data_IF_281746513278
#
_entry.id   IF_281746513278
#
_cell.length_a   1.000
_cell.length_b   1.000
_cell.length_c   1.000
_cell.angle_alpha   90.00
_cell.angle_beta   90.00
_cell.angle_gamma   90.00
#
_symmetry.space_group_name_H-M   'P 1'
#
loop_
_entity.id
_entity.type
_entity.pdbx_description
1 polymer ?
#
# COMPACT_ATOMS: atom_id res chain seq x y z
N UNK A 1 23.81 -22.90 2.69
CA UNK A 1 22.57 -22.66 3.43
C UNK A 1 22.25 -21.82 4.41
N UNK A 2 21.50 -20.32 4.27
CA UNK A 2 20.88 -19.30 4.71
C UNK A 2 19.84 -19.87 5.47
N UNK A 3 19.41 -20.81 6.65
CA UNK A 3 18.71 -21.33 7.21
C UNK A 3 18.18 -20.28 8.08
N UNK A 4 16.93 -19.56 8.41
CA UNK A 4 16.25 -18.96 9.27
C UNK A 4 16.03 -19.36 10.91
N UNK A 5 16.74 -20.45 10.76
CA UNK A 5 16.49 -21.60 12.13
C UNK A 5 16.44 -21.17 13.25
N UNK A 6 16.92 -19.80 13.44
CA UNK A 6 17.34 -18.78 14.57
C UNK A 6 16.52 -17.76 15.10
N UNK A 7 15.49 -17.46 13.91
CA UNK A 7 14.76 -16.41 14.30
C UNK A 7 13.09 -17.09 14.37
N UNK A 8 12.65 -16.98 15.47
CA UNK A 8 11.12 -17.30 15.58
C UNK A 8 10.34 -16.61 13.81
N UNK A 9 9.44 -17.58 14.06
CA UNK A 9 8.82 -17.49 12.24
C UNK A 9 7.55 -16.63 12.15
N UNK A 10 7.36 -15.63 13.15
CA UNK A 10 6.95 -14.64 13.30
C UNK A 10 7.60 -13.03 13.36
N UNK A 11 8.60 -13.20 13.03
CA UNK A 11 9.66 -12.49 13.08
C UNK A 11 10.55 -12.38 11.68
N UNK A 12 9.92 -13.22 10.87
CA UNK A 12 10.39 -13.61 9.24
C UNK A 12 9.11 -13.14 8.44
N UNK A 13 9.27 -12.13 7.56
CA UNK A 13 9.28 -11.49 6.28
C UNK A 13 8.71 -12.59 5.40
N UNK A 14 7.98 -13.01 4.73
CA UNK A 14 7.94 -13.76 3.75
C UNK A 14 8.00 -13.10 2.30
N UNK A 15 7.99 -14.46 1.73
CA UNK A 15 7.97 -13.78 -0.07
C UNK A 15 6.63 -12.71 -0.74
N UNK A 16 5.89 -13.62 -0.05
CA UNK A 16 4.01 -13.27 -0.06
C UNK A 16 4.34 -11.77 0.51
N UNK A 17 5.11 -11.63 1.38
CA UNK A 17 4.57 -10.46 2.50
C UNK A 17 5.57 -8.92 1.41
N UNK A 18 6.66 -9.37 1.06
CA UNK A 18 7.10 -9.01 -0.02
C UNK A 18 6.57 -8.30 -1.18
N UNK A 19 6.21 -9.31 -1.89
CA UNK A 19 5.24 -9.21 -2.86
C UNK A 19 3.97 -8.31 -2.65
N UNK A 20 3.52 -8.50 -1.82
CA UNK A 20 2.19 -7.50 -1.14
C UNK A 20 3.34 -5.94 -1.61
N UNK A 21 4.18 -5.74 -0.74
CA UNK A 21 4.50 -4.14 -0.09
C UNK A 21 5.45 -3.90 -2.15
N UNK A 22 6.20 -4.61 -2.35
CA UNK A 22 6.04 -4.15 -3.29
C UNK A 22 5.27 -3.85 -4.68
N UNK A 23 4.05 -4.68 -4.75
CA UNK A 23 3.20 -4.39 -5.71
C UNK A 23 2.33 -3.20 -5.31
N UNK A 24 2.14 -2.87 -3.76
CA UNK A 24 1.27 -1.77 -3.34
C UNK A 24 2.20 -0.52 -3.52
N UNK A 25 3.65 -0.72 -3.41
CA UNK A 25 4.40 0.69 -3.40
C UNK A 25 5.03 0.58 -5.00
N UNK A 26 5.85 -0.41 -5.11
CA UNK A 26 6.58 0.21 -6.64
C UNK A 26 5.36 -0.38 -8.02
N UNK A 27 4.45 -1.12 -7.58
CA UNK A 27 3.50 -0.80 -9.04
C UNK A 27 2.51 -0.38 -8.91
N UNK A 28 2.20 0.12 -7.57
CA UNK A 28 1.39 1.02 -7.52
C UNK A 28 -0.25 0.74 -7.30
N UNK A 29 -0.42 -0.67 -7.53
CA UNK A 29 -1.65 -1.07 -7.62
C UNK A 29 -2.54 -1.72 -6.24
N UNK A 30 -3.08 -1.01 -5.53
CA UNK A 30 -3.52 -1.32 -4.26
C UNK A 30 -4.42 -2.17 -4.11
N UNK A 31 -5.86 -1.88 -5.20
CA UNK A 31 -6.72 -2.99 -5.56
C UNK A 31 -6.55 -4.56 -6.09
N UNK A 32 -4.93 -4.74 -7.02
CA UNK A 32 -4.81 -5.77 -7.26
C UNK A 32 -4.35 -7.03 -6.29
N UNK A 33 -3.42 -5.91 -5.44
CA UNK A 33 -2.65 -6.63 -4.39
C UNK A 33 -4.00 -7.17 -3.30
N UNK A 34 -4.77 -6.30 -2.81
CA UNK A 34 -6.30 -6.69 -2.31
C UNK A 34 -6.75 -8.04 -3.05
N UNK A 35 -7.02 -7.75 -4.01
CA UNK A 35 -8.05 -8.83 -4.50
C UNK A 35 -7.31 -9.94 -5.08
N UNK A 36 -5.70 -10.22 -5.27
CA UNK A 36 -5.36 -11.63 -5.41
C UNK A 36 -4.17 -11.36 -4.90
N UNK A 37 -3.45 -11.87 -3.76
CA UNK A 37 -2.69 -12.17 -2.53
C UNK A 37 -1.99 -13.26 -3.31
N UNK A 38 -2.52 -14.30 -3.49
CA UNK A 38 -2.19 -15.51 -3.63
C UNK A 38 -1.54 -15.57 -5.14
N UNK A 39 -2.02 -14.61 -5.88
CA UNK A 39 -1.08 -14.59 -7.29
C UNK A 39 0.12 -13.99 -7.55
N UNK A 40 0.45 -13.40 -6.15
CA UNK A 40 1.50 -12.14 -6.23
C UNK A 40 3.04 -12.72 -6.66
N UNK A 41 2.94 -13.64 -7.04
CA UNK A 41 4.02 -14.83 -6.75
C UNK A 41 4.27 -15.85 -7.95
N UNK A 42 3.10 -16.06 -8.41
CA UNK A 42 2.75 -16.83 -9.38
C UNK A 42 3.32 -16.24 -11.12
N UNK A 43 4.03 -17.39 -11.79
CA UNK A 43 4.13 -17.09 -13.67
C UNK A 43 5.40 -16.57 -13.17
N UNK A 44 5.66 -15.29 -14.16
CA UNK A 44 7.13 -14.74 -14.35
C UNK A 44 7.24 -13.08 -13.10
N UNK A 45 5.87 -13.25 -12.48
CA UNK A 45 5.90 -12.00 -11.67
C UNK A 45 6.72 -12.52 -10.24
N UNK A 46 7.35 -13.57 -10.42
CA UNK A 46 8.55 -13.13 -9.18
C UNK A 46 9.64 -13.20 -9.92
N UNK A 47 10.14 -13.05 -11.01
CA UNK A 47 11.61 -12.38 -11.33
C UNK A 47 10.80 -10.84 -11.89
N UNK A 48 10.10 -10.63 -12.14
CA UNK A 48 9.50 -9.16 -12.38
C UNK A 48 9.54 -8.08 -10.92
N UNK A 49 9.16 -8.93 -9.57
CA UNK A 49 9.41 -8.33 -8.63
C UNK A 49 10.39 -8.42 -8.04
N UNK A 50 11.58 -9.38 -7.74
CA UNK A 50 12.53 -9.55 -7.07
C UNK A 50 13.88 -9.63 -8.15
N UNK A 51 13.81 -9.42 -9.51
CA UNK A 51 14.73 -8.55 -10.71
C UNK A 51 15.75 -10.09 -10.20
N UNK A 52 15.55 -10.77 -10.40
CA UNK A 52 16.61 -11.97 -9.69
C UNK A 52 17.74 -12.40 -11.09
N UNK A 53 17.27 -11.90 -12.29
CA UNK A 53 18.08 -11.75 -13.14
C UNK A 53 18.90 -10.45 -13.34
N UNK A 54 18.77 -9.24 -12.51
CA UNK A 54 19.59 -7.97 -12.78
C UNK A 54 20.32 -8.17 -11.61
N UNK A 55 22.11 -8.19 -12.46
CA UNK A 55 22.85 -8.18 -11.35
C UNK A 55 23.42 -6.82 -10.48
N UNK A 56 22.77 -6.11 -11.23
CA UNK A 56 22.71 -4.38 -10.14
C UNK A 56 21.34 -3.74 -9.62
N UNK A 57 20.82 -5.09 -9.04
CA UNK A 57 19.35 -4.80 -8.47
C UNK A 57 19.64 -3.96 -6.97
N UNK A 58 19.29 -3.00 -6.64
CA UNK A 58 19.38 -2.53 -4.91
C UNK A 58 18.58 -3.25 -4.38
N UNK A 59 18.79 -4.33 -3.31
CA UNK A 59 17.73 -4.84 -2.83
C UNK A 59 17.51 -3.89 -1.41
N UNK A 60 18.08 -2.66 -1.06
CA UNK A 60 17.07 -1.80 -0.28
C UNK A 60 16.31 -2.09 -0.37
N UNK A 61 15.30 -1.97 -1.57
CA UNK A 61 14.14 -1.57 -1.70
C UNK A 61 12.96 -2.66 -1.04
N UNK A 62 13.64 -3.29 -1.40
CA UNK A 62 12.68 -4.61 -0.19
C UNK A 62 12.59 -3.80 1.10
N UNK A 63 13.81 -3.85 1.60
CA UNK A 63 13.59 -3.14 2.89
C UNK A 63 13.18 -1.52 3.35
N UNK A 64 13.44 -1.06 2.40
CA UNK A 64 12.14 -0.10 2.41
C UNK A 64 11.02 -0.12 2.34
N UNK A 65 10.34 -0.75 1.39
CA UNK A 65 8.94 -1.24 1.21
C UNK A 65 8.84 -1.84 2.46
N UNK A 66 9.43 -2.61 3.11
CA UNK A 66 8.91 -3.52 4.60
C UNK A 66 9.09 -2.02 5.57
N UNK A 67 9.45 -1.51 5.34
CA UNK A 67 9.48 -0.25 6.21
C UNK A 67 8.92 0.60 6.50
N UNK A 68 8.34 1.41 5.17
CA UNK A 68 7.14 1.72 5.17
C UNK A 68 6.15 0.85 5.77
N UNK A 69 5.55 0.08 4.69
CA UNK A 69 4.31 -0.41 5.16
C UNK A 69 4.51 -0.71 6.70
N UNK A 70 4.99 -0.98 7.26
CA UNK A 70 5.18 -1.57 8.46
C UNK A 70 4.57 -0.54 9.49
N UNK A 71 5.43 0.40 9.19
CA UNK A 71 4.96 1.89 9.65
C UNK A 71 3.85 2.14 9.56
N UNK A 72 3.10 2.08 8.63
CA UNK A 72 1.95 2.69 8.43
C UNK A 72 0.82 1.69 9.01
N UNK A 73 1.25 0.28 8.95
CA UNK A 73 0.01 -0.66 9.56
C UNK A 73 0.28 -0.64 11.19
N UNK A 74 1.21 -0.11 11.97
CA UNK A 74 1.34 0.05 13.35
C UNK A 74 0.14 1.20 13.72
N UNK A 75 0.38 2.27 13.03
CA UNK A 75 -1.15 3.40 13.02
C UNK A 75 -1.96 2.97 12.37
N UNK A 76 -2.38 2.08 11.91
CA UNK A 76 -3.70 1.33 10.88
C UNK A 76 -4.56 0.18 12.15
N UNK A 77 -5.14 1.22 13.00
CA UNK A 77 -6.01 0.26 14.33
C UNK A 77 -7.39 1.04 13.98
N UNK A 78 -8.45 0.12 14.74
CA UNK A 78 -10.12 0.34 14.73
C UNK A 78 -10.32 0.48 13.32
N UNK A 79 -11.88 1.49 13.45
CA UNK A 79 -12.90 1.45 12.33
C UNK A 79 -12.98 2.85 11.65
N UNK A 80 -13.39 2.65 10.90
CA UNK A 80 -13.88 3.87 9.57
C UNK A 80 -15.46 3.79 9.33
N UNK A 81 -16.21 4.85 9.70
CA UNK A 81 -17.91 4.53 9.56
C UNK A 81 -17.58 5.69 7.84
N UNK A 82 -18.26 4.84 7.20
CA UNK A 82 -18.98 5.31 5.83
C UNK A 82 -20.37 4.94 5.98
N UNK A 83 -21.33 6.24 5.85
CA UNK A 83 -22.69 6.31 5.55
C UNK A 83 -22.92 5.75 7.39
N UNK A 84 -24.27 4.68 7.19
CA UNK A 84 -24.14 3.99 8.48
C UNK A 84 -23.12 2.63 8.97
N UNK A 85 -22.38 2.10 8.23
CA UNK A 85 -21.82 1.17 8.30
C UNK A 85 -20.24 1.57 9.11
N UNK A 86 -20.09 0.84 9.65
CA UNK A 86 -18.83 0.37 10.48
C UNK A 86 -17.80 -0.43 9.53
N UNK A 87 -16.18 -0.39 9.30
CA UNK A 87 -15.22 -0.90 8.31
C UNK A 87 -14.07 -1.34 9.20
N UNK A 88 -13.88 -2.08 9.87
CA UNK A 88 -12.54 -2.32 10.07
C UNK A 88 -11.11 -1.89 8.60
N UNK A 89 -10.21 -0.72 9.65
CA UNK A 89 -9.84 -0.39 8.86
C UNK A 89 -8.51 -1.14 8.32
N UNK A 90 -8.12 -2.44 8.58
CA UNK A 90 -7.29 -3.01 8.55
C UNK A 90 -7.28 -3.77 7.12
N UNK A 91 -8.87 -3.42 6.31
CA UNK A 91 -9.45 -3.60 4.84
C UNK A 91 -8.75 -2.57 3.89
N UNK A 92 -7.98 -1.69 4.24
CA UNK A 92 -7.68 -0.25 3.02
C UNK A 92 -6.61 -0.41 3.59
N UNK A 93 -5.92 -0.97 4.08
CA UNK A 93 -4.02 -0.97 4.23
C UNK A 93 -3.23 -0.94 2.91
N UNK A 94 -3.78 -1.49 1.87
CA UNK A 94 -3.18 -1.21 1.01
C UNK A 94 -2.59 0.03 0.52
N UNK A 95 -4.59 1.13 0.25
CA UNK A 95 -5.14 1.61 -0.50
C UNK A 95 -3.98 2.80 0.51
N UNK A 96 -3.92 2.82 1.90
CA UNK A 96 -3.54 3.52 2.65
C UNK A 96 -2.27 3.67 2.56
N UNK A 97 -1.29 2.76 2.58
CA UNK A 97 0.06 2.71 2.40
C UNK A 97 0.32 3.13 0.92
N UNK A 98 -0.45 3.33 -0.58
CA UNK A 98 -0.31 3.69 -2.11
C UNK A 98 -0.48 5.53 -1.46
N UNK A 99 -1.81 5.70 -0.53
CA UNK A 99 -2.01 7.14 -0.39
C UNK A 99 -0.92 7.85 0.54
N UNK A 100 -0.52 7.30 1.30
CA UNK A 100 0.22 7.65 2.78
C UNK A 100 1.39 8.14 1.90
N UNK A 101 2.05 7.18 0.50
CA UNK A 101 3.33 7.54 0.28
C UNK A 101 3.64 8.38 -0.72
N UNK A 102 2.09 8.74 -1.41
CA UNK A 102 1.80 9.72 -2.54
C UNK A 102 2.00 11.12 -1.98
N UNK A 103 0.99 11.26 -0.68
CA UNK A 103 1.25 12.38 -0.07
C UNK A 103 2.52 12.74 0.47
N UNK A 104 3.13 12.20 1.07
CA UNK A 104 4.86 12.34 1.52
C UNK A 104 5.41 12.83 0.04
N UNK A 105 5.46 11.63 -0.81
CA UNK A 105 6.38 12.28 -2.02
C UNK A 105 5.87 13.72 -3.10
N UNK A 106 4.55 14.09 -2.32
CA UNK A 106 3.50 15.35 -2.86
C UNK A 106 3.38 14.57 -4.57
N UNK A 107 3.72 13.83 -5.15
CA UNK A 107 3.06 13.03 -6.13
C UNK A 107 3.08 11.79 -6.52
N UNK A 108 1.70 10.98 -6.74
CA UNK A 108 1.13 10.01 -6.66
C UNK A 108 2.28 9.00 -7.77
N UNK A 109 2.97 9.39 -8.75
CA UNK A 109 4.09 9.06 -9.95
C UNK A 109 5.35 8.44 -9.30
N UNK A 110 5.87 8.26 -7.71
CA UNK A 110 6.98 8.46 -7.11
C UNK A 110 7.62 7.78 -7.49
N UNK A 111 9.04 7.45 -7.61
CA UNK A 111 10.00 6.56 -8.43
C UNK A 111 10.40 5.84 -6.68
N UNK A 112 11.17 4.74 -7.28
CA UNK A 112 12.19 4.03 -6.27
C UNK A 112 13.25 5.44 -5.59
N UNK A 113 13.97 6.54 -6.36
CA UNK A 113 14.67 6.95 -5.78
C UNK A 113 14.11 8.21 -4.77
N UNK A 114 12.87 8.47 -5.54
CA UNK A 114 11.73 9.91 -4.96
C UNK A 114 11.57 8.86 -3.10
N UNK A 115 11.61 7.56 -3.10
CA UNK A 115 10.95 6.99 -2.08
C UNK A 115 11.97 7.01 -0.54
N UNK A 116 13.58 6.71 -1.37
CA UNK A 116 14.61 6.59 -0.48
C UNK A 116 14.79 8.01 -0.25
N UNK A 117 13.94 9.09 -0.11
CA UNK A 117 14.24 10.34 0.31
C UNK A 117 13.11 10.35 1.68
N UNK A 118 12.12 9.74 1.89
CA UNK A 118 11.36 9.79 2.65
C UNK A 118 11.71 9.10 4.20
N UNK A 119 11.59 10.08 4.83
CA UNK A 119 11.68 9.32 6.84
C UNK A 119 10.83 9.21 6.98
N UNK A 120 11.37 7.96 7.90
CA UNK A 120 10.01 7.07 8.31
C UNK A 120 9.44 7.52 9.55
N UNK A 121 9.89 8.59 10.04
CA UNK A 121 9.01 9.23 11.31
C UNK A 121 8.13 10.71 10.70
N UNK A 122 8.17 10.65 9.47
CA UNK A 122 7.48 11.27 8.66
C UNK A 122 5.74 10.74 8.70
N UNK A 123 6.11 9.61 8.57
CA UNK A 123 4.86 8.33 8.98
C UNK A 123 4.01 8.63 10.03
N UNK A 124 3.20 9.26 10.57
CA UNK A 124 2.77 10.26 11.55
C UNK A 124 1.16 9.72 11.53
N UNK A 125 0.45 9.90 13.06
CA UNK A 125 -0.76 9.63 12.98
C UNK A 125 -1.78 10.86 11.90
N UNK A 126 -0.77 11.73 11.78
CA UNK A 126 -1.62 12.69 10.76
C UNK A 126 -1.76 12.17 9.36
N UNK A 127 -0.93 12.27 8.82
CA UNK A 127 -0.69 11.51 7.72
C UNK A 127 -1.68 10.18 7.43
N UNK A 128 -1.61 9.71 8.31
CA UNK A 128 -2.79 8.51 8.26
C UNK A 128 -4.00 8.80 8.16
N UNK A 129 -4.38 10.37 8.94
CA UNK A 129 -5.95 10.40 9.04
C UNK A 129 -5.83 11.72 7.91
N UNK A 130 -5.14 12.42 7.10
CA UNK A 130 -4.90 12.77 5.79
C UNK A 130 -5.15 11.20 4.68
N UNK A 131 -4.45 10.84 4.60
CA UNK A 131 -4.63 9.36 3.89
C UNK A 131 -6.08 8.65 3.93
N UNK A 132 -6.74 8.56 5.22
CA UNK A 132 -7.91 8.06 4.94
C UNK A 132 -9.51 9.07 4.68
N UNK A 133 -8.86 10.34 4.98
CA UNK A 133 -9.90 11.54 4.76
C UNK A 133 -10.23 11.46 3.03
N UNK A 134 -8.56 11.00 2.44
CA UNK A 134 -9.01 10.77 0.92
C UNK A 134 -9.06 9.95 0.21
N UNK A 135 -9.26 8.27 1.18
CA UNK A 135 -9.91 7.45 0.71
C UNK A 135 -11.62 7.53 1.23
N UNK A 136 -11.84 8.11 2.57
CA UNK A 136 -13.43 8.75 2.66
C UNK A 136 -14.02 9.36 1.57
N UNK A 137 -13.47 10.41 1.22
CA UNK A 137 -13.79 11.34 -0.07
C UNK A 137 -13.86 10.08 -1.48
N UNK A 138 -12.66 9.78 -1.68
CA UNK A 138 -13.18 8.97 -2.97
C UNK A 138 -14.64 8.21 -3.10
N UNK A 139 -14.63 7.29 -2.10
CA UNK A 139 -16.09 6.81 -1.41
C UNK A 139 -16.89 7.28 -1.77
N UNK A 140 -17.22 8.72 -0.78
CA UNK A 140 -18.55 9.27 -1.05
C UNK A 140 -18.60 10.27 -2.05
N UNK A 141 -17.46 11.14 -3.43
CA UNK A 141 -17.91 11.27 -4.01
C UNK A 141 -18.07 10.49 -5.27
N UNK A 142 -17.68 9.60 -5.32
CA UNK A 142 -18.36 8.65 -6.16
C UNK A 142 -19.40 8.07 -5.82
N UNK A 143 -20.93 8.27 -4.79
CA UNK A 143 -21.32 7.40 -4.49
C UNK A 143 -21.11 5.67 -4.31
N UNK A 144 -20.07 5.47 -3.48
CA UNK A 144 -20.11 4.44 -3.48
C UNK A 144 -20.78 3.80 -2.02
N UNK A 145 -22.18 2.82 -1.99
CA UNK A 145 -23.09 2.63 -1.15
C UNK A 145 -21.96 1.74 0.03
N UNK A 146 -22.57 2.07 1.02
CA UNK A 146 -21.59 1.25 2.14
C UNK A 146 -21.66 -0.37 1.87
N UNK A 147 -22.66 -0.83 1.65
CA UNK A 147 -22.69 -2.40 1.18
C UNK A 147 -21.66 -3.02 -0.05
N UNK A 148 -21.31 -1.76 -0.84
CA UNK A 148 -20.36 -2.35 -1.43
C UNK A 148 -18.84 -1.91 -1.65
N UNK A 149 -18.53 -1.02 -0.54
CA UNK A 149 -17.46 -0.81 -0.11
C UNK A 149 -16.29 -1.58 -0.41
N UNK A 150 -16.23 -2.97 0.66
CA UNK A 150 -15.50 -3.97 0.43
C UNK A 150 -15.25 -4.68 -0.69
N UNK A 151 -16.33 -4.73 -1.58
CA UNK A 151 -16.29 -5.15 -3.01
C UNK A 151 -15.63 -3.95 -3.79
N UNK A 152 -15.95 -3.06 -4.10
CA UNK A 152 -15.10 -1.76 -4.56
C UNK A 152 -13.93 -1.45 -4.36
N UNK A 153 -13.30 -1.77 -3.13
CA UNK A 153 -11.62 -1.51 -3.10
C UNK A 153 -10.99 -2.12 -3.30
N UNK A 154 -11.50 -3.46 -4.02
CA UNK A 154 -10.72 -4.83 -4.79
C UNK A 154 -10.79 -4.47 -6.35
N UNK A 155 -11.66 -3.75 -6.63
CA UNK A 155 -11.80 -3.03 -8.42
C UNK A 155 -11.02 -1.83 -8.58
N UNK A 156 -10.06 -2.21 -10.09
CA UNK A 156 -8.98 -0.90 -10.24
C UNK A 156 -9.79 0.64 -10.26
N UNK A 157 -11.35 0.10 -10.57
CA UNK A 157 -11.77 1.52 -10.93
C UNK A 157 -11.79 2.31 -9.41
N UNK A 158 -11.76 1.40 -8.06
CA UNK A 158 -11.56 2.26 -7.38
C UNK A 158 -10.09 3.24 -7.19
N UNK A 159 -8.87 2.81 -7.57
CA UNK A 159 -7.79 2.99 -7.78
C UNK A 159 -7.74 4.41 -8.56
N UNK A 160 -8.79 4.81 -10.03
CA UNK A 160 -8.95 5.51 -10.27
C UNK A 160 -9.38 7.06 -9.86
N UNK A 161 -10.46 6.56 -8.75
CA UNK A 161 -11.10 7.48 -7.79
C UNK A 161 -10.25 8.10 -6.76
N UNK A 162 -8.81 6.75 -6.14
CA UNK A 162 -8.50 7.92 -5.05
C UNK A 162 -7.44 7.85 -6.29
N UNK A 163 -6.71 8.37 -7.44
CA UNK A 163 -5.64 8.60 -8.12
C UNK A 163 -6.09 10.43 -8.62
N UNK A 164 -7.56 10.30 -8.80
CA UNK A 164 -8.00 11.71 -9.38
C UNK A 164 -8.52 12.51 -8.10
N UNK A 165 -8.74 12.28 -6.72
CA UNK A 165 -8.15 12.97 -5.48
C UNK A 165 -6.94 13.00 -5.25
N UNK A 166 -5.74 12.19 -5.39
CA UNK A 166 -4.74 12.41 -4.91
C UNK A 166 -4.30 13.94 -5.93
N UNK A 167 -4.74 14.21 -7.16
CA UNK A 167 -4.08 14.56 -8.11
C UNK A 167 -4.83 15.80 -7.90
N UNK A 168 -5.99 16.20 -7.10
CA UNK A 168 -6.76 17.86 -6.54
C UNK A 168 -5.92 17.62 -5.50
N UNK A 169 -5.37 17.13 -4.69
CA UNK A 169 -4.91 17.45 -3.41
C UNK A 169 -3.32 17.66 -3.06
N UNK A 170 -2.46 17.09 -4.37
CA UNK A 170 -1.09 17.71 -4.77
C UNK A 170 -0.84 18.91 -5.83
N UNK A 171 -1.73 19.00 -6.72
CA UNK A 171 -1.52 19.96 -7.52
C UNK A 171 -2.56 21.39 -6.81
N UNK A 172 -2.88 21.64 -6.12
CA UNK A 172 -3.65 22.82 -5.26
C UNK A 172 -2.48 23.24 -4.19
#
# INVERSE_FOLDING_TARGET
NYSNRKYPKKDIITLFDLAKYVYTIYFKDPAYTRNNPGKLLKDDKYNVIFEINNSNQDYNKYLLAYKIYDSVALLNKGKITIGDDDFEKVNFIHHLVYVSISLLNKNRNYTFDSLRQIKLEDINAELINDAYNIIIQAITENDIVASQVLKTIKEQKFNSFINKKLDEIINN
#
